data_IF_210560702727
#
_entry.id   IF_210560702727
#
_cell.length_a   1.000
_cell.length_b   1.000
_cell.length_c   1.000
_cell.angle_alpha   90.00
_cell.angle_beta   90.00
_cell.angle_gamma   90.00
#
_symmetry.space_group_name_H-M   'P 1'
#
loop_
_entity.id
_entity.type
_entity.pdbx_description
1 polymer ?
#
# COMPACT_ATOMS: atom_id res chain seq x y z
N UNK A 1 -1.84 -12.63 -7.91
CA UNK A 1 -1.04 -12.46 -7.37
C UNK A 1 -0.60 -10.91 -7.64
N UNK A 2 -1.06 -9.98 -6.56
CA UNK A 2 -0.85 -8.38 -6.93
C UNK A 2 -0.06 -8.51 -6.23
N UNK A 3 1.69 -8.40 -6.81
CA UNK A 3 2.96 -7.75 -6.61
C UNK A 3 2.79 -7.24 -4.99
N UNK A 4 3.58 -8.00 -3.99
CA UNK A 4 3.79 -7.52 -2.86
C UNK A 4 5.16 -6.11 -3.08
N UNK A 5 4.51 -5.17 -3.31
CA UNK A 5 5.86 -4.04 -3.08
C UNK A 5 5.75 -4.52 -1.61
N UNK A 6 7.12 -5.36 -1.54
CA UNK A 6 7.82 -5.22 -0.34
C UNK A 6 8.85 -3.90 0.07
N UNK A 7 8.27 -3.39 0.95
CA UNK A 7 8.92 -1.91 1.12
C UNK A 7 11.10 -2.02 0.70
N UNK A 8 11.13 -1.14 -0.05
CA UNK A 8 12.87 -0.17 0.48
C UNK A 8 13.12 -0.53 1.46
N UNK A 9 13.32 -1.15 2.37
CA UNK A 9 13.66 -1.21 3.50
C UNK A 9 15.87 -0.95 3.11
N UNK A 10 16.24 0.33 3.27
CA UNK A 10 17.64 -0.28 3.39
C UNK A 10 18.24 -0.61 4.47
N UNK A 11 18.75 -1.79 4.68
CA UNK A 11 19.43 -2.59 5.62
C UNK A 11 20.45 -1.53 6.30
N UNK A 12 19.94 -1.09 7.35
CA UNK A 12 21.32 -0.63 8.19
C UNK A 12 22.61 -1.46 8.46
N UNK A 13 23.54 -0.74 7.62
CA UNK A 13 24.81 -0.89 7.91
C UNK A 13 25.56 -2.27 7.25
N UNK A 14 26.16 -1.63 5.51
CA UNK A 14 26.86 -2.19 4.53
C UNK A 14 26.89 -0.74 3.87
N UNK A 15 28.66 -0.40 4.12
CA UNK A 15 28.86 1.06 3.53
C UNK A 15 28.11 2.47 4.36
N UNK A 16 29.56 2.74 5.00
CA UNK A 16 29.70 4.25 6.18
C UNK A 16 28.72 5.36 5.43
N UNK A 17 27.17 5.10 5.24
CA UNK A 17 26.16 6.35 4.82
C UNK A 17 25.20 5.84 5.62
N UNK A 18 25.08 6.82 6.54
CA UNK A 18 23.99 7.02 7.55
C UNK A 18 22.21 6.45 6.14
N UNK A 19 22.11 5.21 6.58
CA UNK A 19 20.41 5.50 6.10
C UNK A 19 19.82 6.41 5.91
N UNK A 20 18.71 7.16 5.73
CA UNK A 20 18.11 7.77 5.74
C UNK A 20 16.83 7.38 6.20
N UNK A 21 15.69 8.09 6.63
CA UNK A 21 14.64 7.71 7.00
C UNK A 21 14.21 6.60 6.12
N UNK A 22 13.49 4.98 6.51
CA UNK A 22 12.86 4.49 5.65
C UNK A 22 11.42 4.77 5.11
N UNK A 23 11.15 5.15 4.18
CA UNK A 23 9.88 5.58 3.20
C UNK A 23 9.03 4.34 3.10
N UNK A 24 7.99 4.37 3.93
CA UNK A 24 6.69 3.42 3.80
C UNK A 24 5.87 3.46 2.53
N UNK A 25 5.80 3.04 1.35
CA UNK A 25 4.68 3.20 0.89
C UNK A 25 4.03 1.91 -0.03
N UNK A 26 2.44 2.19 -0.16
CA UNK A 26 2.00 0.99 -0.83
C UNK A 26 0.64 1.68 -1.28
N UNK A 27 -0.36 0.68 -2.09
CA UNK A 27 -0.96 0.74 -3.19
C UNK A 27 -2.39 0.51 -2.90
N UNK A 28 -3.44 1.16 -2.97
CA UNK A 28 -5.06 0.52 -2.98
C UNK A 28 -5.70 0.75 -4.38
N UNK A 29 -7.12 0.09 -4.45
CA UNK A 29 -7.80 0.39 -5.04
C UNK A 29 -8.18 -1.15 -5.90
N UNK A 30 -7.70 -2.14 -5.22
CA UNK A 30 -7.97 -3.50 -5.40
C UNK A 30 -8.51 -4.04 -4.70
N UNK A 31 -10.04 -4.90 -4.96
CA UNK A 31 -10.61 -5.96 -3.63
C UNK A 31 -10.68 -6.71 -4.01
N UNK A 32 -10.57 -7.87 -2.92
CA UNK A 32 -11.19 -9.10 -3.24
C UNK A 32 -12.26 -9.35 -2.92
N UNK A 33 -12.87 -10.61 -3.69
CA UNK A 33 -14.12 -11.14 -2.95
C UNK A 33 -13.84 -12.24 -2.67
N UNK A 34 -15.03 -13.14 -1.83
CA UNK A 34 -15.03 -14.38 -1.24
C UNK A 34 -14.65 -15.70 -1.97
N UNK A 35 -14.83 -15.40 -4.03
CA UNK A 35 -14.56 -16.57 -4.29
C UNK A 35 -12.76 -16.25 -5.34
N UNK A 36 -11.65 -15.03 -4.10
CA UNK A 36 -10.80 -14.53 -5.20
C UNK A 36 -10.71 -13.53 -6.31
N UNK A 37 -12.04 -13.30 -6.59
CA UNK A 37 -12.07 -12.51 -7.99
C UNK A 37 -10.94 -10.94 -6.87
N UNK A 38 -10.90 -10.44 -8.45
CA UNK A 38 -10.57 -9.15 -7.94
C UNK A 38 -10.83 -8.08 -8.95
N UNK A 39 -11.70 -7.17 -7.97
CA UNK A 39 -12.17 -5.91 -8.54
C UNK A 39 -11.74 -4.66 -8.51
N UNK A 40 -11.92 -3.69 -9.15
CA UNK A 40 -11.54 -1.87 -8.88
C UNK A 40 -12.02 -1.19 -7.93
N UNK A 41 -12.16 -0.60 -6.79
CA UNK A 41 -12.90 -0.03 -6.41
C UNK A 41 -12.37 1.55 -5.28
N UNK A 42 -12.23 2.42 -6.28
CA UNK A 42 -11.97 3.66 -5.97
C UNK A 42 -13.11 4.56 -4.82
N UNK A 43 -13.88 3.90 -4.47
CA UNK A 43 -14.87 4.56 -3.40
C UNK A 43 -13.84 4.97 -2.04
N UNK A 44 -14.06 6.26 -1.89
CA UNK A 44 -13.75 6.61 -0.46
C UNK A 44 -13.77 5.76 0.60
N UNK A 45 -14.86 5.27 1.02
CA UNK A 45 -14.92 4.20 1.96
C UNK A 45 -14.22 2.78 1.99
N UNK A 46 -14.04 2.33 0.29
CA UNK A 46 -12.91 1.38 0.41
C UNK A 46 -11.50 1.70 0.44
N UNK A 47 -11.16 2.91 0.22
CA UNK A 47 -9.86 3.26 0.20
C UNK A 47 -9.37 3.31 1.84
N UNK A 48 -10.24 4.00 2.51
CA UNK A 48 -10.33 4.29 3.83
C UNK A 48 -9.85 2.59 4.73
N UNK A 49 -10.70 2.08 4.39
CA UNK A 49 -10.36 0.72 4.70
C UNK A 49 -9.48 -0.50 4.57
N UNK A 50 -8.81 0.12 3.09
CA UNK A 50 -7.73 -0.64 2.87
C UNK A 50 -6.14 0.03 3.57
N UNK A 51 -6.57 1.11 3.78
CA UNK A 51 -5.59 2.04 4.43
C UNK A 51 -5.04 1.76 5.79
N UNK A 52 -6.37 1.43 6.35
CA UNK A 52 -6.13 1.19 8.04
C UNK A 52 -5.95 -0.77 7.77
N UNK A 53 -6.14 -1.39 6.78
CA UNK A 53 -6.19 -2.57 6.96
C UNK A 53 -4.37 -2.51 6.34
N UNK A 54 -4.25 -1.86 5.80
CA UNK A 54 -2.00 -1.57 5.19
C UNK A 54 -1.70 -1.46 6.50
N UNK A 55 -1.98 -0.30 7.43
CA UNK A 55 -1.08 0.28 8.81
C UNK A 55 -1.31 -0.71 9.81
N UNK A 56 -2.26 -1.29 9.77
CA UNK A 56 -2.36 -2.77 10.57
C UNK A 56 -1.20 -3.67 10.49
N UNK A 57 -1.44 -4.13 9.11
CA UNK A 57 -0.33 -5.26 8.49
C UNK A 57 1.05 -4.51 7.96
N UNK A 58 1.22 -3.34 8.42
CA UNK A 58 3.11 -2.64 8.12
C UNK A 58 3.26 -2.76 9.62
N UNK A 59 2.65 -2.45 10.87
CA UNK A 59 2.92 -2.17 12.06
C UNK A 59 2.91 -0.91 12.20
N UNK A 60 2.66 0.34 11.14
CA UNK A 60 2.91 1.67 11.61
C UNK A 60 1.55 2.23 11.26
N UNK A 61 1.66 3.93 11.87
CA UNK A 61 0.91 4.57 12.29
C UNK A 61 0.63 5.75 10.95
N UNK A 62 1.39 5.60 10.03
CA UNK A 62 1.70 6.02 8.77
C UNK A 62 1.88 5.73 7.77
N UNK A 63 1.65 6.31 6.13
CA UNK A 63 2.51 5.73 5.01
C UNK A 63 2.56 6.70 4.31
N UNK A 64 3.75 7.19 3.59
CA UNK A 64 4.39 8.28 3.11
C UNK A 64 3.92 7.86 2.11
N UNK A 65 3.56 7.40 1.27
CA UNK A 65 3.11 7.18 -0.23
C UNK A 65 2.34 6.01 -0.47
N UNK A 66 1.08 6.30 -0.32
CA UNK A 66 -0.13 5.99 -0.73
C UNK A 66 -0.61 6.25 -2.32
N UNK A 67 -0.60 5.02 -3.44
CA UNK A 67 -1.03 5.15 -4.47
C UNK A 67 -2.01 4.48 -4.86
N UNK A 68 -3.14 5.23 -5.36
CA UNK A 68 -4.43 4.32 -6.62
C UNK A 68 -3.25 3.36 -7.67
N UNK A 69 -3.74 1.84 -7.43
CA UNK A 69 -3.06 0.66 -8.48
C UNK A 69 -3.39 0.85 -9.79
N UNK A 70 -5.18 1.14 -10.11
CA UNK A 70 -5.21 1.93 -11.63
C UNK A 70 -6.41 2.71 -11.19
N UNK A 71 -7.06 3.47 -12.14
CA UNK A 71 -7.60 4.49 -12.11
C UNK A 71 -9.21 3.99 -11.78
N UNK A 72 -9.87 4.34 -11.30
CA UNK A 72 -11.31 3.82 -10.72
C UNK A 72 -12.36 4.89 -12.12
N UNK A 73 -12.67 4.34 -13.16
CA UNK A 73 -13.51 5.63 -14.06
C UNK A 73 -15.31 5.24 -13.35
N UNK A 74 -15.87 4.59 -12.12
CA UNK A 74 -16.71 4.87 -11.78
C UNK A 74 -17.49 5.47 -10.62
N UNK A 75 -16.03 5.97 -10.00
CA UNK A 75 -15.98 7.03 -8.85
C UNK A 75 -15.44 8.17 -9.26
N UNK A 76 -16.37 9.44 -9.30
CA UNK A 76 -16.65 10.45 -9.85
C UNK A 76 -15.74 11.36 -8.52
#
# INVERSE_FOLDING_TARGET
MVQKFQLLASAPGQSGVEAGPALGATQCGLVWDENNNISKNGTYGSILREAEASLRRLGTDYIDLYQMHWPDTVTS
#
